data_IF_725547040447
#
_entry.id   IF_725547040447
#
_cell.length_a   1.000
_cell.length_b   1.000
_cell.length_c   1.000
_cell.angle_alpha   90.00
_cell.angle_beta   90.00
_cell.angle_gamma   90.00
#
_symmetry.space_group_name_H-M   'P 1'
#
loop_
_entity.id
_entity.type
_entity.pdbx_description
1 polymer ?
#
# COMPACT_ATOMS: atom_id res chain seq x y z
N UNK A 1 -5.78 -33.35 -10.97
CA UNK A 1 -5.89 -31.36 -10.42
C UNK A 1 -6.73 -30.84 -9.80
N UNK A 2 -6.95 -29.76 -8.79
CA UNK A 2 -7.44 -29.32 -7.92
C UNK A 2 -8.26 -28.54 -9.26
N UNK A 3 -9.88 -28.35 -8.86
CA UNK A 3 -11.11 -27.20 -9.51
C UNK A 3 -10.18 -25.64 -9.40
N UNK A 4 -10.20 -25.10 -10.91
CA UNK A 4 -10.11 -23.09 -10.54
C UNK A 4 -11.69 -23.24 -10.41
N UNK A 5 -11.95 -22.39 -9.37
CA UNK A 5 -13.15 -21.88 -9.31
C UNK A 5 -12.73 -20.17 -8.47
N UNK A 6 -13.87 -19.98 -8.53
CA UNK A 6 -14.51 -18.39 -8.31
C UNK A 6 -13.43 -17.63 -6.97
N UNK A 7 -13.80 -18.31 -6.13
CA UNK A 7 -13.44 -17.86 -4.75
C UNK A 7 -11.34 -18.46 -4.91
N UNK A 8 -11.14 -18.90 -5.63
CA UNK A 8 -9.62 -19.25 -6.04
C UNK A 8 -8.81 -18.48 -6.98
N UNK A 9 -9.99 -17.62 -7.39
CA UNK A 9 -9.90 -16.51 -8.57
C UNK A 9 -9.39 -15.27 -7.67
N UNK A 10 -10.57 -15.13 -6.76
CA UNK A 10 -10.47 -13.94 -5.69
C UNK A 10 -9.18 -13.35 -5.15
N UNK A 11 -9.20 -15.06 -4.42
CA UNK A 11 -8.26 -15.03 -3.57
C UNK A 11 -6.84 -14.72 -3.97
N UNK A 12 -6.42 -15.32 -5.47
CA UNK A 12 -5.40 -14.69 -6.24
C UNK A 12 -5.49 -13.74 -6.63
N UNK A 13 -6.29 -13.04 -6.99
CA UNK A 13 -6.03 -11.12 -7.15
C UNK A 13 -5.71 -10.54 -6.06
N UNK A 14 -6.33 -11.08 -4.88
CA UNK A 14 -5.99 -10.01 -3.41
C UNK A 14 -4.74 -10.64 -3.54
N UNK A 15 -4.51 -11.26 -3.24
CA UNK A 15 -2.86 -11.99 -2.59
C UNK A 15 -1.34 -11.25 -4.19
N UNK A 16 -2.33 -11.60 -4.96
CA UNK A 16 -1.01 -11.16 -6.06
C UNK A 16 -1.31 -9.24 -6.11
N UNK A 17 -2.35 -8.46 -5.87
CA UNK A 17 -2.44 -7.01 -5.79
C UNK A 17 -2.23 -7.28 -4.08
N UNK A 18 -1.94 -7.39 -3.23
CA UNK A 18 -0.96 -7.25 -1.79
C UNK A 18 0.08 -7.36 -2.29
N UNK A 19 1.15 -7.95 -2.68
CA UNK A 19 2.00 -8.58 -3.12
C UNK A 19 2.56 -7.25 -3.88
N UNK A 20 2.01 -6.25 -4.77
CA UNK A 20 2.22 -5.60 -5.49
C UNK A 20 2.40 -4.44 -4.79
N UNK A 21 1.04 -4.18 -3.90
CA UNK A 21 1.20 -2.68 -2.91
C UNK A 21 2.22 -3.07 -2.46
N UNK A 22 2.85 -3.82 -1.38
CA UNK A 22 3.40 -4.12 -0.25
C UNK A 22 4.88 -4.31 -0.78
N UNK A 23 4.73 -5.16 -1.24
CA UNK A 23 6.38 -5.74 -2.28
C UNK A 23 6.98 -4.64 -2.91
N UNK A 24 5.82 -4.00 -3.80
CA UNK A 24 6.26 -2.87 -4.42
C UNK A 24 7.19 -1.55 -3.82
N UNK A 25 6.37 -1.33 -2.64
CA UNK A 25 6.94 -0.18 -2.01
C UNK A 25 8.45 -0.43 -1.22
N UNK A 26 8.49 -1.95 -0.88
CA UNK A 26 9.44 -2.20 0.06
C UNK A 26 10.94 -2.29 -1.22
N UNK A 27 10.77 -3.09 -1.99
CA UNK A 27 11.52 -2.69 -3.53
C UNK A 27 11.87 -1.59 -3.69
N UNK A 28 11.38 -0.54 -4.00
CA UNK A 28 11.45 0.90 -4.91
C UNK A 28 12.00 1.54 -3.78
N UNK A 29 11.17 1.59 -2.10
CA UNK A 29 12.14 1.85 -1.38
C UNK A 29 13.87 1.64 -1.03
N UNK A 30 14.19 0.39 -0.84
CA UNK A 30 15.88 -0.40 -1.14
C UNK A 30 15.93 0.36 -2.30
N UNK A 31 15.59 0.20 -3.06
CA UNK A 31 16.27 0.57 -4.74
C UNK A 31 16.76 2.39 -4.70
N UNK A 32 16.00 3.41 -3.98
CA UNK A 32 15.95 4.70 -4.15
C UNK A 32 17.78 4.95 -3.90
N UNK A 33 18.14 4.32 -2.88
CA UNK A 33 19.50 4.82 -2.47
C UNK A 33 20.49 5.12 -3.62
N UNK A 34 20.37 3.38 -4.41
CA UNK A 34 21.38 3.12 -5.80
C UNK A 34 20.56 4.12 -6.58
N UNK A 35 19.77 4.50 -6.62
CA UNK A 35 19.65 5.60 -7.86
C UNK A 35 19.73 6.86 -7.69
N UNK A 36 20.24 7.56 -6.14
CA UNK A 36 20.32 8.47 -5.88
C UNK A 36 21.82 9.25 -6.78
N UNK A 37 22.98 8.68 -6.78
CA UNK A 37 24.20 9.29 -7.31
C UNK A 37 23.75 9.65 -9.25
N UNK A 38 22.49 9.35 -9.48
CA UNK A 38 22.46 8.78 -11.27
C UNK A 38 21.02 10.27 -11.33
N UNK A 39 21.19 10.77 -10.24
CA UNK A 39 20.14 12.09 -10.01
C UNK A 39 19.04 11.84 -10.04
N UNK A 40 17.79 12.90 -10.08
CA UNK A 40 16.82 12.94 -9.29
C UNK A 40 15.48 12.74 -10.71
N UNK A 41 15.93 13.17 -11.59
CA UNK A 41 15.33 12.81 -12.87
C UNK A 41 15.18 11.30 -12.98
N UNK A 42 15.96 10.12 -12.57
CA UNK A 42 16.07 8.88 -12.73
C UNK A 42 14.75 7.98 -11.89
N UNK A 43 15.51 8.51 -10.62
CA UNK A 43 14.27 8.27 -9.17
C UNK A 43 13.07 8.58 -9.78
N UNK A 44 12.24 9.35 -10.19
CA UNK A 44 11.20 10.26 -10.13
C UNK A 44 10.46 9.25 -11.65
N UNK A 45 11.57 8.69 -12.53
CA UNK A 45 11.37 7.73 -13.68
C UNK A 45 10.63 6.80 -13.06
N UNK A 46 11.17 6.19 -12.43
CA UNK A 46 11.03 4.88 -11.38
C UNK A 46 10.02 4.63 -10.85
N UNK A 47 9.68 5.84 -10.04
CA UNK A 47 9.04 6.21 -8.80
C UNK A 47 7.55 6.11 -10.13
N UNK A 48 7.62 7.04 -11.17
CA UNK A 48 6.69 7.00 -12.01
C UNK A 48 5.80 6.07 -12.62
N UNK A 49 7.12 5.26 -13.06
CA UNK A 49 6.67 3.11 -13.47
C UNK A 49 6.05 3.02 -12.36
N UNK A 50 6.36 3.10 -11.04
CA UNK A 50 6.01 2.33 -9.96
C UNK A 50 4.39 2.55 -9.69
N UNK A 51 4.42 3.80 -9.76
CA UNK A 51 2.91 4.07 -9.78
C UNK A 51 1.85 3.96 -10.81
N UNK A 52 1.85 3.38 -11.72
CA UNK A 52 1.44 2.58 -12.71
C UNK A 52 0.73 1.55 -12.61
N UNK A 53 1.77 0.71 -11.22
CA UNK A 53 1.83 -0.69 -10.65
C UNK A 53 0.30 -0.89 -9.56
N UNK A 54 0.99 0.14 -8.70
CA UNK A 54 0.92 0.18 -7.32
C UNK A 54 -0.80 0.76 -7.42
N UNK A 55 -1.17 1.83 -8.34
CA UNK A 55 -2.60 2.30 -7.74
C UNK A 55 -3.63 1.15 -8.75
N UNK A 56 -3.18 0.68 -9.28
CA UNK A 56 -4.36 -0.61 -10.40
C UNK A 56 -4.21 -1.32 -9.21
N UNK A 57 -3.21 -2.12 -8.81
CA UNK A 57 -3.48 -3.30 -7.54
C UNK A 57 -4.40 -2.66 -6.50
N UNK A 58 -3.94 -1.60 -6.04
CA UNK A 58 -4.15 -0.98 -4.71
C UNK A 58 -5.98 -0.94 -4.95
N UNK A 59 -6.81 -0.64 -6.15
CA UNK A 59 -7.49 -0.48 -6.38
C UNK A 59 -8.59 -2.05 -6.40
N UNK A 60 -7.88 -2.81 -7.06
CA UNK A 60 -7.83 -4.31 -7.51
C UNK A 60 -7.88 -5.18 -5.93
N UNK A 61 -6.58 -4.57 -4.89
CA UNK A 61 -6.87 -4.67 -3.31
C UNK A 61 -8.63 -4.80 -2.89
N UNK A 62 -8.74 -3.15 -3.44
CA UNK A 62 -9.79 -2.83 -2.31
C UNK A 62 -10.99 -3.87 -2.60
N UNK A 63 -11.40 -3.78 -4.26
CA UNK A 63 -12.40 -4.43 -4.60
C UNK A 63 -12.37 -6.01 -4.26
N UNK A 64 -11.28 -6.51 -3.96
CA UNK A 64 -11.05 -8.32 -3.79
C UNK A 64 -11.32 -8.36 -2.18
N UNK A 65 -11.06 -6.99 -1.58
CA UNK A 65 -11.18 -7.15 -0.30
C UNK A 65 -12.56 -6.70 0.19
N UNK A 66 -13.42 -5.57 -0.15
CA UNK A 66 -14.97 -5.74 -0.15
C UNK A 66 -15.77 -7.05 -0.58
N UNK A 67 -15.02 -8.14 -1.79
CA UNK A 67 -16.05 -9.03 -2.29
C UNK A 67 -15.38 -10.64 -0.89
N UNK A 68 -14.42 -10.35 -0.14
CA UNK A 68 -13.69 -11.20 0.89
C UNK A 68 -14.97 -10.82 1.88
N UNK A 69 -15.08 -9.52 2.35
CA UNK A 69 -16.00 -9.09 3.54
C UNK A 69 -17.23 -9.85 3.23
N UNK A 70 -17.73 -9.36 1.84
CA UNK A 70 -19.30 -9.85 1.55
C UNK A 70 -19.05 -11.94 1.46
N UNK A 71 -18.55 -12.05 1.26
CA UNK A 71 -18.66 -13.85 1.33
C UNK A 71 -18.18 -14.44 2.74
N UNK A 72 -18.10 -13.47 3.89
CA UNK A 72 -18.19 -14.18 5.07
C UNK A 72 -19.57 -13.32 5.82
N UNK A 73 -20.07 -14.87 6.35
CA UNK A 73 -20.98 -14.48 7.89
C UNK A 73 -21.01 -13.36 9.02
N UNK A 74 -20.73 -12.37 8.81
CA UNK A 74 -20.60 -11.48 10.11
C UNK A 74 -21.31 -12.61 11.80
N UNK A 75 -22.32 -13.19 11.59
CA UNK A 75 -23.10 -13.64 12.47
C UNK A 75 -22.19 -15.02 13.06
N UNK A 76 -21.24 -15.55 12.71
CA UNK A 76 -20.78 -16.97 12.61
C UNK A 76 -19.17 -15.97 13.19
N UNK A 77 -19.18 -15.23 13.71
CA UNK A 77 -17.38 -14.58 13.77
C UNK A 77 -17.48 -14.31 15.49
N UNK A 78 -16.64 -14.55 15.64
CA UNK A 78 -16.23 -13.84 17.33
C UNK A 78 -16.22 -12.34 17.42
N UNK A 79 -16.32 -11.83 18.27
CA UNK A 79 -16.12 -10.11 18.42
C UNK A 79 -14.38 -10.21 18.53
N UNK A 80 -13.99 -10.74 18.55
CA UNK A 80 -11.91 -10.78 18.66
C UNK A 80 -11.55 -10.65 16.92
N UNK A 81 -12.52 -11.83 16.25
CA UNK A 81 -12.07 -11.39 15.11
C UNK A 81 -12.90 -10.41 14.25
N UNK A 82 -14.08 -9.42 14.82
CA UNK A 82 -14.61 -8.25 14.34
C UNK A 82 -13.73 -7.57 14.41
N UNK A 83 -13.28 -7.32 15.89
CA UNK A 83 -11.98 -6.18 15.79
C UNK A 83 -10.62 -6.37 14.95
N UNK A 84 -10.31 -7.30 14.79
CA UNK A 84 -8.66 -7.53 14.12
C UNK A 84 -9.29 -7.01 12.27
N UNK A 85 -10.71 -7.76 12.18
CA UNK A 85 -11.07 -6.34 10.65
C UNK A 85 -11.07 -5.47 11.07
N UNK A 86 -11.71 -4.69 11.66
CA UNK A 86 -11.84 -3.06 12.00
C UNK A 86 -10.73 -2.50 11.88
N UNK A 87 -9.61 -3.04 12.57
CA UNK A 87 -8.27 -2.34 12.47
C UNK A 87 -7.68 -2.89 11.45
N UNK A 88 -7.93 -4.29 10.96
CA UNK A 88 -7.24 -4.12 9.62
C UNK A 88 -7.59 -3.45 8.67
N UNK A 89 -9.13 -3.00 8.40
CA UNK A 89 -9.41 -2.16 7.14
C UNK A 89 -9.18 -0.32 7.84
N UNK A 90 -9.06 0.13 8.57
CA UNK A 90 -8.15 1.22 9.39
C UNK A 90 -6.99 1.24 8.43
N UNK A 91 -6.01 0.41 9.09
CA UNK A 91 -4.27 0.20 8.66
C UNK A 91 -4.41 0.27 7.07
N UNK A 92 -5.18 -0.36 5.87
CA UNK A 92 -5.50 -0.18 4.75
C UNK A 92 -5.59 0.95 4.26
N UNK A 93 -7.10 1.68 4.84
CA UNK A 93 -7.64 2.71 4.35
C UNK A 93 -5.94 4.09 5.19
N UNK A 94 -5.63 4.07 6.17
CA UNK A 94 -4.33 4.74 6.22
C UNK A 94 -3.34 4.71 5.45
N UNK A 95 -3.17 3.34 5.00
CA UNK A 95 -1.80 3.07 4.09
C UNK A 95 -1.89 4.27 2.61
N UNK A 96 -3.33 3.65 1.74
CA UNK A 96 -4.02 4.69 0.74
C UNK A 96 -3.66 5.79 0.63
N UNK A 97 -3.71 6.28 1.87
CA UNK A 97 -3.81 7.68 2.32
C UNK A 97 -2.80 8.05 2.49
N UNK A 98 -1.97 8.00 3.31
CA UNK A 98 -0.66 8.17 3.38
C UNK A 98 0.31 8.28 2.23
N UNK A 99 0.05 7.09 1.28
CA UNK A 99 1.02 6.91 0.08
C UNK A 99 0.04 7.91 -0.97
N UNK A 100 -1.44 8.32 -1.19
CA UNK A 100 -1.50 9.36 -1.58
C UNK A 100 -0.91 11.11 -1.51
N UNK A 101 -1.38 11.22 -0.11
CA UNK A 101 -0.69 12.49 0.27
C UNK A 101 0.72 12.51 0.03
N UNK A 102 1.30 11.76 0.40
CA UNK A 102 3.38 11.44 -0.19
C UNK A 102 3.02 11.99 -2.02
N UNK A 103 2.61 10.89 -2.53
CA UNK A 103 2.68 11.14 -4.39
C UNK A 103 1.94 12.65 -4.26
N UNK A 104 1.03 13.73 -4.39
CA UNK A 104 0.33 14.04 -4.22
C UNK A 104 0.06 15.36 -3.78
N UNK A 105 0.42 15.72 -2.47
CA UNK A 105 0.86 16.87 -1.67
C UNK A 105 2.43 17.14 -1.61
N UNK A 106 3.32 16.10 -1.23
CA UNK A 106 4.30 16.31 -0.56
C UNK A 106 5.33 16.18 -1.87
N UNK A 107 5.32 15.42 -2.84
CA UNK A 107 5.97 15.20 -3.87
C UNK A 107 5.61 16.78 -4.81
N UNK A 108 4.99 17.25 -4.92
CA UNK A 108 4.90 18.87 -5.97
C UNK A 108 5.81 19.56 -4.62
N UNK A 109 5.34 19.60 -3.19
CA UNK A 109 5.85 20.57 -2.37
C UNK A 109 7.19 20.14 -2.30
N UNK A 110 8.06 19.48 -2.77
CA UNK A 110 9.18 19.27 -2.38
C UNK A 110 10.09 19.65 -3.68
N UNK A 111 9.30 19.64 -4.78
CA UNK A 111 9.99 20.33 -6.51
C UNK A 111 9.45 21.77 -6.30
N UNK A 112 8.53 22.07 -6.05
CA UNK A 112 8.04 23.99 -5.98
C UNK A 112 9.22 24.30 -4.82
N UNK A 113 9.80 23.82 -3.64
CA UNK A 113 10.64 24.41 -2.52
C UNK A 113 11.46 25.36 -3.06
N UNK A 114 11.24 26.48 -2.73
CA UNK A 114 12.31 27.86 -3.09
C UNK A 114 13.58 27.71 -2.23
N UNK A 115 13.47 27.53 -0.97
CA UNK A 115 14.57 27.16 0.09
C UNK A 115 15.21 26.15 0.25
N UNK A 116 16.12 25.65 0.73
CA UNK A 116 17.04 24.52 1.02
C UNK A 116 16.02 23.52 2.57
N UNK A 117 15.63 24.79 3.35
CA UNK A 117 15.18 24.18 4.52
C UNK A 117 13.47 23.82 4.37
N UNK A 118 12.98 24.42 3.53
CA UNK A 118 11.07 24.11 2.96
C UNK A 118 11.23 22.46 2.52
N UNK A 119 12.64 22.55 1.48
CA UNK A 119 12.95 21.19 0.35
C UNK A 119 13.24 20.37 2.06
N UNK A 120 14.14 20.57 2.64
CA UNK A 120 14.57 19.37 3.84
C UNK A 120 13.21 18.93 4.32
N UNK A 121 12.17 20.02 5.20
CA UNK A 121 10.91 19.45 5.86
C UNK A 121 9.77 18.63 4.57
N UNK A 122 9.69 19.37 3.51
CA UNK A 122 8.85 18.55 2.72
C UNK A 122 9.27 17.54 2.47
N UNK A 123 10.49 17.00 2.19
CA UNK A 123 10.87 15.63 1.91
C UNK A 123 10.93 14.64 3.06
N UNK A 124 11.44 15.60 4.40
CA UNK A 124 11.28 14.71 5.80
C UNK A 124 9.87 13.99 5.52
N UNK A 125 8.40 14.94 5.45
CA UNK A 125 7.32 14.75 5.65
C UNK A 125 6.69 13.72 4.76
N UNK A 126 7.30 13.95 3.17
CA UNK A 126 7.19 12.90 2.68
C UNK A 126 7.30 11.84 2.99
N UNK A 127 8.57 11.41 3.35
CA UNK A 127 9.42 10.18 4.02
C UNK A 127 8.73 9.23 5.31
N UNK A 128 8.10 10.25 5.79
CA UNK A 128 7.05 10.05 7.56
C UNK A 128 5.88 9.07 6.46
N UNK A 129 5.52 9.90 5.48
CA UNK A 129 3.81 9.34 4.81
C UNK A 129 4.27 8.00 3.94
N UNK A 130 5.30 7.90 3.77
CA UNK A 130 5.84 6.57 2.87
C UNK A 130 5.97 5.86 3.58
N UNK A 131 6.30 6.02 4.84
CA UNK A 131 6.72 5.19 5.81
C UNK A 131 5.53 4.35 6.84
N UNK A 132 4.70 5.88 7.13
CA UNK A 132 3.34 4.85 7.94
C UNK A 132 2.46 4.52 6.72
N UNK A 133 2.62 4.43 5.40
CA UNK A 133 2.05 4.01 4.16
C UNK A 133 2.75 2.17 4.24
N UNK A 134 4.15 1.94 4.43
CA UNK A 134 4.60 0.93 4.27
C UNK A 134 4.02 -0.14 5.57
N UNK A 135 4.31 0.63 6.88
CA UNK A 135 3.61 0.01 8.20
C UNK A 135 2.43 -0.57 8.42
N UNK A 136 1.66 0.40 7.82
CA UNK A 136 0.30 0.15 7.84
C UNK A 136 -0.53 -0.69 7.03
N UNK A 137 0.22 -1.11 5.69
CA UNK A 137 0.10 -1.73 4.98
C UNK A 137 0.57 -3.47 5.30
N UNK A 138 1.68 -3.47 6.02
CA UNK A 138 2.46 -4.68 6.74
C UNK A 138 1.77 -5.34 7.98
N UNK A 139 1.28 -4.45 8.93
CA UNK A 139 0.16 -4.73 9.33
C UNK A 139 -1.32 -5.09 9.23
N UNK A 140 -1.53 -4.58 7.97
CA UNK A 140 -3.14 -5.38 7.45
C UNK A 140 -2.56 -6.57 6.97
N UNK A 141 -1.65 -6.51 6.13
CA UNK A 141 -1.27 -8.03 5.57
C UNK A 141 -0.98 -9.12 6.87
N UNK A 142 -0.15 -8.39 7.62
CA UNK A 142 -0.11 -9.28 9.33
C UNK A 142 -1.57 -9.79 9.75
N UNK A 143 -2.31 -8.59 9.87
CA UNK A 143 -3.66 -9.12 10.55
C UNK A 143 -4.51 -9.78 9.51
N UNK A 144 -4.32 -9.88 8.27
CA UNK A 144 -4.67 -10.46 7.08
C UNK A 144 -4.41 -11.70 7.29
N UNK A 145 -3.86 -12.24 7.22
CA UNK A 145 -3.23 -13.72 7.85
C UNK A 145 -3.96 -14.43 9.15
N UNK A 146 -3.85 -13.65 9.79
CA UNK A 146 -4.87 -13.67 11.04
C UNK A 146 -6.17 -14.02 11.51
N UNK A 147 -6.86 -13.38 10.43
CA UNK A 147 -8.22 -13.55 9.38
C UNK A 147 -8.56 -14.53 8.88
N UNK A 148 -7.45 -15.41 8.32
CA UNK A 148 -7.87 -17.05 7.27
C UNK A 148 -7.41 -18.16 8.61
N UNK A 149 -6.62 -17.88 9.37
CA UNK A 149 -6.45 -19.45 10.54
C UNK A 149 -7.31 -18.84 11.59
#
# INVERSE_FOLDING_TARGET
MLPINVEAIRLLLHLLAASIWVGGQLVLGGLIPALKPAGPEHIRAVARRFQLLAWPSFAVLLITGVWNLLAVDPANQSSAWMMTLMVKLGLVAVSGSAAAIHVLVFGPAVRRATSPELRKRAAAASGVCEMLSVLCALGAMLLGVLLVG
#
